data_IF_935653227536
#
_entry.id   IF_935653227536
#
_cell.length_a   1.000
_cell.length_b   1.000
_cell.length_c   1.000
_cell.angle_alpha   90.00
_cell.angle_beta   90.00
_cell.angle_gamma   90.00
#
_symmetry.space_group_name_H-M   'P 1'
#
loop_
_entity.id
_entity.type
_entity.pdbx_description
1 polymer ?
#
# COMPACT_ATOMS: atom_id res chain seq x y z
N UNK A 1 -3.63 -62.26 0.48
CA UNK A 1 -2.52 -61.82 0.52
C UNK A 1 -2.92 -60.04 -0.73
N UNK A 2 -4.04 -58.71 -0.35
CA UNK A 2 -4.52 -57.97 -1.39
C UNK A 2 -3.31 -57.06 -1.31
N UNK A 3 -2.40 -56.61 -2.16
CA UNK A 3 -1.85 -55.20 -2.59
C UNK A 3 -2.50 -54.46 -2.13
N UNK A 4 -0.90 -53.16 -1.73
CA UNK A 4 -1.10 -52.23 -0.79
C UNK A 4 -1.09 -50.87 -1.95
N UNK A 5 -1.87 -51.00 -3.53
CA UNK A 5 -2.49 -50.48 -4.25
C UNK A 5 -3.22 -49.54 -4.39
N UNK A 6 -4.15 -49.29 -3.39
CA UNK A 6 -5.49 -48.18 -3.68
C UNK A 6 -5.72 -47.48 -2.54
N UNK A 7 -4.49 -46.72 -1.93
CA UNK A 7 -4.71 -45.66 -0.99
C UNK A 7 -4.52 -44.11 -0.91
N UNK A 8 -4.71 -44.22 -2.26
CA UNK A 8 -3.91 -42.65 -2.95
C UNK A 8 -5.09 -42.02 -3.79
N UNK A 9 -6.51 -42.08 -3.33
CA UNK A 9 -7.81 -41.32 -4.58
C UNK A 9 -8.02 -40.22 -3.61
N UNK A 10 -8.23 -40.08 -2.36
CA UNK A 10 -8.91 -38.94 -2.00
C UNK A 10 -7.75 -38.15 -1.30
N UNK A 11 -7.49 -37.30 -1.79
CA UNK A 11 -6.70 -36.14 -1.94
C UNK A 11 -7.89 -35.17 -1.85
N UNK A 12 -8.69 -35.02 -0.99
CA UNK A 12 -9.62 -33.86 -0.56
C UNK A 12 -9.02 -32.32 -0.81
N UNK A 13 -9.30 -31.38 -1.99
CA UNK A 13 -9.06 -30.33 -2.42
C UNK A 13 -10.04 -29.38 -0.88
N UNK A 14 -8.66 -29.55 0.07
CA UNK A 14 -8.86 -28.06 1.30
C UNK A 14 -8.51 -27.04 0.41
N UNK A 15 -9.70 -26.19 0.23
CA UNK A 15 -9.56 -25.06 -0.04
C UNK A 15 -9.03 -24.16 1.08
N UNK A 16 -7.43 -24.33 0.95
CA UNK A 16 -6.63 -23.58 2.19
C UNK A 16 -7.32 -22.07 2.23
N UNK A 17 -7.83 -21.56 3.27
CA UNK A 17 -7.91 -19.59 3.27
C UNK A 17 -6.62 -19.67 3.35
N UNK A 18 -6.56 -18.48 2.44
CA UNK A 18 -5.53 -17.73 2.32
C UNK A 18 -5.11 -17.22 3.39
N UNK A 19 -3.88 -17.35 3.72
CA UNK A 19 -3.22 -17.12 5.47
C UNK A 19 -2.03 -16.85 5.14
N UNK A 20 -2.19 -15.31 5.27
CA UNK A 20 -0.93 -14.24 5.37
C UNK A 20 -0.69 -13.19 4.12
N UNK A 21 -1.33 -12.22 3.86
CA UNK A 21 -0.74 -11.22 3.44
C UNK A 21 0.73 -10.66 4.02
N UNK A 22 1.74 -10.78 3.41
CA UNK A 22 3.19 -10.14 3.80
C UNK A 22 2.63 -9.13 4.75
N UNK A 23 3.24 -9.00 6.56
CA UNK A 23 3.23 -7.83 6.72
C UNK A 23 4.06 -6.96 6.23
N UNK A 24 3.76 -5.71 5.41
CA UNK A 24 4.92 -4.91 5.02
C UNK A 24 5.94 -4.65 6.39
N UNK A 25 6.88 -4.90 6.67
CA UNK A 25 7.94 -4.59 7.74
C UNK A 25 8.03 -3.16 7.06
N UNK A 26 7.93 -2.39 7.64
CA UNK A 26 8.13 -1.44 8.12
C UNK A 26 9.22 -1.36 8.22
N UNK A 27 10.14 -0.40 7.78
CA UNK A 27 12.05 -0.34 8.30
C UNK A 27 11.50 0.42 9.73
N UNK A 28 12.02 -0.20 10.37
CA UNK A 28 12.85 0.66 11.58
C UNK A 28 13.60 1.86 11.81
N UNK A 29 13.55 2.97 11.57
CA UNK A 29 13.59 3.63 11.40
C UNK A 29 13.08 4.56 12.60
N UNK A 30 14.24 4.49 13.36
CA UNK A 30 13.82 4.98 15.16
C UNK A 30 13.71 6.82 14.48
N UNK A 31 12.15 6.71 15.11
CA UNK A 31 11.57 8.40 14.88
C UNK A 31 10.81 8.25 15.79
N UNK A 32 10.52 8.53 17.21
CA UNK A 32 9.71 9.40 18.29
C UNK A 32 8.21 8.98 17.53
N UNK A 33 7.58 7.98 17.41
CA UNK A 33 6.16 7.36 17.40
C UNK A 33 5.40 8.21 18.32
N UNK A 34 5.16 9.07 17.76
CA UNK A 34 3.56 9.71 18.24
C UNK A 34 2.52 8.51 18.23
N UNK A 35 2.03 8.07 19.06
CA UNK A 35 0.96 6.81 19.43
C UNK A 35 -0.39 7.77 19.08
N UNK A 36 -0.86 7.74 17.97
CA UNK A 36 -2.16 7.64 17.31
C UNK A 36 -3.58 7.01 18.08
N UNK A 37 -3.56 7.69 19.27
CA UNK A 37 -4.95 6.64 19.85
C UNK A 37 -5.90 6.88 19.33
N UNK A 38 -6.29 6.42 17.83
CA UNK A 38 -7.90 6.57 17.43
C UNK A 38 -9.22 5.94 18.45
N UNK A 39 -9.63 6.78 19.48
CA UNK A 39 -11.25 6.78 20.55
C UNK A 39 -11.83 6.86 19.57
N UNK A 40 -12.65 5.68 20.05
CA UNK A 40 -14.74 6.01 19.17
C UNK A 40 -15.30 6.98 19.52
N UNK A 41 -15.81 7.30 18.41
CA UNK A 41 -16.86 8.99 18.82
C UNK A 41 -17.65 8.63 19.79
N UNK A 42 -17.39 9.15 20.89
CA UNK A 42 -18.28 9.47 21.84
C UNK A 42 -18.34 11.35 22.02
N UNK A 43 -18.90 12.27 22.17
CA UNK A 43 -19.09 13.33 22.34
C UNK A 43 -18.42 13.83 23.54
N UNK A 44 -17.35 13.83 24.02
CA UNK A 44 -16.50 13.68 25.02
C UNK A 44 -16.71 15.43 25.62
N UNK A 45 -17.83 15.08 26.53
CA UNK A 45 -18.02 16.83 27.09
C UNK A 45 -17.19 17.56 27.91
N UNK A 46 -15.72 17.28 27.52
CA UNK A 46 -14.53 17.80 28.13
C UNK A 46 -13.63 18.24 27.02
N UNK A 47 -13.55 18.34 25.33
CA UNK A 47 -12.67 18.59 24.43
C UNK A 47 -12.85 19.90 24.71
N UNK A 48 -11.80 20.69 24.67
CA UNK A 48 -11.50 22.36 24.66
C UNK A 48 -11.09 22.28 23.44
N UNK A 49 -11.25 23.25 22.17
CA UNK A 49 -10.32 23.55 21.59
C UNK A 49 -9.52 24.57 21.50
N UNK A 50 -7.95 25.60 21.18
CA UNK A 50 -6.72 25.33 21.31
C UNK A 50 -7.89 26.98 21.64
N UNK A 51 -8.22 27.41 21.46
CA UNK A 51 -9.00 28.84 21.42
C UNK A 51 -10.07 28.97 22.78
N UNK A 52 -11.06 27.77 23.13
CA UNK A 52 -11.43 28.19 24.05
C UNK A 52 -10.59 28.11 25.03
N UNK A 53 -9.60 27.32 25.47
CA UNK A 53 -8.78 26.81 26.19
C UNK A 53 -8.18 28.25 26.48
N UNK A 54 -7.48 28.90 25.47
CA UNK A 54 -6.97 30.04 25.98
C UNK A 54 -7.77 31.07 26.45
N UNK A 55 -9.35 31.43 26.21
CA UNK A 55 -10.20 32.00 27.29
C UNK A 55 -10.28 31.52 28.30
N UNK A 56 -10.31 30.46 28.68
CA UNK A 56 -10.47 29.62 30.02
C UNK A 56 -9.16 30.07 30.90
N UNK A 57 -8.09 29.65 30.08
CA UNK A 57 -7.00 29.89 30.87
C UNK A 57 -6.47 31.01 30.99
N UNK A 58 -6.58 32.28 30.50
CA UNK A 58 -6.00 33.74 30.02
C UNK A 58 -4.84 33.80 29.09
N UNK A 59 -4.38 32.38 28.82
CA UNK A 59 -3.33 32.06 28.25
C UNK A 59 -3.33 32.57 26.47
N UNK A 60 -2.39 32.63 25.66
CA UNK A 60 -2.36 33.05 24.36
C UNK A 60 -2.15 31.57 23.99
N UNK A 61 -2.85 31.31 22.61
CA UNK A 61 -3.34 30.24 21.63
C UNK A 61 -2.25 30.51 21.13
N UNK A 62 -0.74 30.66 21.14
CA UNK A 62 0.51 30.51 20.90
C UNK A 62 1.17 29.71 22.29
N UNK A 63 1.28 30.38 22.95
CA UNK A 63 1.73 29.70 24.21
C UNK A 63 1.28 28.42 24.51
N UNK A 64 0.17 27.96 24.53
CA UNK A 64 -0.70 26.87 24.63
C UNK A 64 -0.07 26.09 23.43
N UNK A 65 0.31 26.22 22.37
CA UNK A 65 0.63 25.64 21.06
C UNK A 65 2.59 25.33 21.39
N UNK A 66 3.07 26.46 21.94
CA UNK A 66 4.52 26.32 22.40
C UNK A 66 4.29 24.77 23.65
N UNK A 67 3.69 24.64 24.43
CA UNK A 67 3.33 23.93 25.87
C UNK A 67 2.94 22.26 24.95
N UNK A 68 2.05 22.66 24.18
CA UNK A 68 2.07 21.19 23.59
C UNK A 68 3.08 20.68 22.74
N UNK A 69 3.78 21.23 22.18
CA UNK A 69 5.53 21.10 21.25
C UNK A 69 6.51 20.81 22.37
N UNK A 70 6.54 21.35 23.36
CA UNK A 70 7.34 21.10 24.33
C UNK A 70 6.94 19.81 25.21
N UNK A 71 5.77 18.83 24.50
CA UNK A 71 5.01 17.80 25.47
C UNK A 71 4.94 18.18 27.01
N UNK A 72 4.66 19.58 27.75
CA UNK A 72 4.28 20.00 28.73
C UNK A 72 2.60 20.33 29.30
N UNK A 73 2.34 19.89 27.94
CA UNK A 73 0.46 19.64 27.76
C UNK A 73 0.23 18.77 26.61
N UNK A 74 -0.51 17.92 27.32
CA UNK A 74 -1.14 16.87 26.39
C UNK A 74 -2.38 17.34 25.74
N UNK A 75 -2.46 17.18 24.11
CA UNK A 75 -3.13 17.47 23.05
C UNK A 75 -3.50 16.33 22.30
N UNK A 76 -4.57 16.40 21.68
CA UNK A 76 -5.20 15.38 20.56
C UNK A 76 -5.25 16.44 19.32
N UNK A 77 -4.51 15.74 18.19
CA UNK A 77 -4.83 16.19 16.95
C UNK A 77 -5.95 15.68 15.69
N UNK A 78 -7.14 16.55 15.73
CA UNK A 78 -8.41 16.29 15.01
C UNK A 78 -8.39 16.87 13.83
N UNK A 79 -8.49 16.49 13.10
CA UNK A 79 -8.99 17.06 11.63
C UNK A 79 -10.46 18.30 11.61
N UNK A 80 -9.85 19.51 11.54
CA UNK A 80 -10.75 20.48 11.73
C UNK A 80 -11.31 20.88 10.28
N UNK A 81 -12.45 21.56 10.14
CA UNK A 81 -12.74 22.42 9.14
C UNK A 81 -12.00 22.88 7.95
N UNK A 82 -9.94 23.72 8.62
CA UNK A 82 -9.55 24.27 8.19
C UNK A 82 -8.33 23.12 8.15
N UNK A 83 -8.26 21.89 8.09
CA UNK A 83 -7.14 21.26 8.33
C UNK A 83 -7.14 20.86 10.12
N UNK A 84 -5.63 20.03 10.05
CA UNK A 84 -5.52 19.67 11.85
C UNK A 84 -5.15 20.56 13.16
N UNK A 85 -6.59 20.10 13.92
CA UNK A 85 -6.46 21.28 15.02
C UNK A 85 -6.41 20.53 16.32
N UNK A 86 -5.06 21.48 17.67
CA UNK A 86 -5.39 21.05 18.32
C UNK A 86 -6.68 20.80 19.66
N UNK A 87 -6.88 19.32 20.17
CA UNK A 87 -7.99 20.06 21.50
C UNK A 87 -7.62 18.85 22.73
N UNK A 88 -7.83 19.80 23.60
CA UNK A 88 -7.11 19.73 24.61
C UNK A 88 -8.59 19.01 25.46
N UNK A 89 -8.40 18.40 26.69
CA UNK A 89 -9.38 18.28 27.64
C UNK A 89 -8.74 19.03 28.90
N UNK A 90 -10.12 19.68 29.72
CA UNK A 90 -9.75 20.00 31.28
C UNK A 90 -8.85 19.17 31.92
N UNK A 91 -8.71 18.15 31.84
CA UNK A 91 -7.96 17.51 33.01
C UNK A 91 -6.77 17.50 32.79
N UNK A 92 -6.32 17.42 31.19
CA UNK A 92 -5.02 18.09 30.68
C UNK A 92 -4.65 19.25 31.00
N UNK A 93 -5.48 20.03 31.00
CA UNK A 93 -5.03 21.50 30.98
C UNK A 93 -4.48 21.67 33.08
N UNK A 94 -5.43 21.31 33.70
CA UNK A 94 -5.28 21.08 35.06
C UNK A 94 -3.93 20.55 35.57
N UNK A 95 -3.34 19.17 35.28
CA UNK A 95 -2.57 18.49 34.76
C UNK A 95 -1.31 19.43 34.45
N UNK A 96 -1.32 20.30 33.59
CA UNK A 96 -0.40 20.81 33.21
C UNK A 96 0.34 22.16 34.45
N UNK A 97 -0.64 22.25 35.47
CA UNK A 97 -0.77 23.67 36.66
C UNK A 97 -0.70 24.76 35.88
N UNK A 98 -1.59 24.90 34.87
CA UNK A 98 -2.19 26.25 33.92
C UNK A 98 -3.58 26.78 35.07
N UNK A 99 -3.39 27.56 35.80
CA UNK A 99 -4.82 28.11 36.89
C UNK A 99 -5.10 28.21 36.05
N UNK A 100 -7.01 28.09 36.83
CA UNK A 100 -7.95 28.35 35.76
C UNK A 100 -7.96 29.83 36.59
N UNK A 101 -7.32 30.71 36.10
CA UNK A 101 -7.65 32.26 35.79
C UNK A 101 -9.37 32.79 35.99
N UNK A 102 -9.68 32.63 36.88
CA UNK A 102 -11.30 33.51 36.61
C UNK A 102 -11.22 34.39 35.83
N UNK A 103 -11.95 34.79 34.65
CA UNK A 103 -11.43 35.94 34.12
C UNK A 103 -11.60 37.58 34.25
N UNK A 104 -12.03 37.73 35.83
CA UNK A 104 -12.57 38.86 36.21
C UNK A 104 -10.95 39.67 36.96
N UNK A 105 -10.09 39.05 36.12
CA UNK A 105 -8.78 39.77 36.88
C UNK A 105 -7.62 40.61 35.73
N UNK A 106 -8.57 41.00 34.34
CA UNK A 106 -7.75 41.30 33.07
C UNK A 106 -7.71 42.52 33.71
N UNK A 107 -6.57 42.83 34.34
CA UNK A 107 -5.67 44.00 34.43
C UNK A 107 -6.08 45.38 33.28
N UNK A 108 -6.64 46.59 33.37
CA UNK A 108 -6.04 47.65 32.38
C UNK A 108 -5.13 47.49 32.23
N UNK A 109 -5.14 47.68 30.31
CA UNK A 109 -3.37 48.29 29.78
C UNK A 109 -3.59 49.77 30.37
N UNK A 110 -1.97 49.65 30.98
CA UNK A 110 -1.33 51.04 31.49
C UNK A 110 -1.03 51.43 29.89
N UNK A 111 -1.66 52.85 29.81
CA UNK A 111 -0.90 53.94 28.34
C UNK A 111 0.59 53.62 28.60
N UNK A 112 0.95 53.40 27.76
CA UNK A 112 2.36 53.52 27.22
C UNK A 112 3.11 55.06 26.77
N UNK A 113 3.76 55.03 28.40
CA UNK A 113 4.38 56.46 28.27
C UNK A 113 5.39 56.77 27.69
N UNK A 114 5.57 57.92 26.44
CA UNK A 114 6.74 58.76 26.08
C UNK A 114 8.10 57.76 25.83
N UNK A 115 8.44 58.44 24.63
CA UNK A 115 10.03 58.72 25.00
C UNK A 115 10.15 59.68 23.85
N UNK A 116 11.40 60.72 24.12
CA UNK A 116 11.69 62.22 24.45
C UNK A 116 12.24 62.50 22.61
N UNK A 117 12.05 63.37 22.93
CA UNK A 117 13.09 64.86 22.23
C UNK A 117 13.72 64.47 20.97
N UNK A 118 14.06 64.99 19.89
CA UNK A 118 15.02 65.55 18.86
C UNK A 118 14.32 66.55 17.98
N UNK A 119 14.48 67.72 17.93
CA UNK A 119 14.10 68.58 17.28
C UNK A 119 15.23 69.23 16.82
N UNK A 120 14.59 69.70 15.32
CA UNK A 120 15.84 70.84 14.37
C UNK A 120 15.39 71.64 14.46
N UNK A 121 16.52 72.78 14.39
CA UNK A 121 16.30 74.29 15.23
C UNK A 121 15.26 74.64 13.74
N UNK A 122 15.11 76.05 14.23
CA UNK A 122 14.34 77.56 13.88
C UNK A 122 15.79 77.93 12.45
N UNK A 123 15.05 77.45 11.50
CA UNK A 123 15.25 78.84 10.55
C UNK A 123 14.69 79.84 9.89
N UNK A 124 15.19 81.23 9.76
CA UNK A 124 14.44 81.97 9.93
C UNK A 124 13.07 82.17 8.54
N UNK A 125 12.14 82.90 9.23
CA UNK A 125 11.19 82.86 9.03
C UNK A 125 11.10 84.22 7.68
N UNK A 126 11.40 83.91 6.73
CA UNK A 126 11.21 85.07 5.39
C UNK A 126 9.37 85.72 5.64
N UNK A 127 9.22 86.97 5.48
CA UNK A 127 7.55 87.34 5.43
C UNK A 127 7.16 86.76 4.28
N UNK A 128 6.79 86.07 3.83
CA UNK A 128 5.35 85.89 2.91
C UNK A 128 4.37 86.73 2.34
N UNK A 129 4.46 86.83 0.77
CA UNK A 129 3.57 87.87 0.30
C UNK A 129 1.64 87.45 0.60
N UNK A 130 1.33 88.92 1.21
CA UNK A 130 0.01 88.68 1.46
C UNK A 130 -0.82 88.61 -0.12
N UNK A 131 -0.70 87.37 -0.24
CA UNK A 131 -1.64 86.49 -1.41
C UNK A 131 -1.37 85.28 -1.48
N UNK A 132 -0.50 84.41 -1.51
CA UNK A 132 -0.30 83.87 -1.43
C UNK A 132 -2.35 82.73 -1.20
N UNK A 133 -2.88 81.85 -2.16
CA UNK A 133 -3.75 80.77 -2.09
C UNK A 133 -3.53 79.57 -1.31
N UNK A 134 -3.68 79.99 0.28
CA UNK A 134 -4.05 78.91 1.35
C UNK A 134 -4.56 78.07 0.38
N UNK A 135 -4.39 76.54 0.35
CA UNK A 135 -4.62 75.65 0.10
C UNK A 135 -5.50 75.12 1.63
N UNK A 136 -7.12 74.89 1.39
CA UNK A 136 -7.52 75.12 2.79
C UNK A 136 -6.98 73.61 3.54
N UNK A 137 -6.95 73.58 5.13
CA UNK A 137 -6.02 72.65 5.56
C UNK A 137 -6.78 70.93 5.86
N UNK A 138 -7.99 71.30 5.49
CA UNK A 138 -9.32 70.21 5.08
C UNK A 138 -8.54 69.51 4.14
N UNK A 139 -8.34 69.81 3.05
CA UNK A 139 -7.80 69.29 1.75
C UNK A 139 -6.49 68.85 1.67
N UNK A 140 -5.51 69.35 2.19
CA UNK A 140 -4.17 69.15 2.52
C UNK A 140 -4.64 67.32 3.56
N UNK A 141 -5.29 67.50 4.54
CA UNK A 141 -5.85 66.53 5.47
C UNK A 141 -6.22 64.97 4.38
N UNK A 142 -6.86 65.66 3.67
CA UNK A 142 -7.63 64.28 2.96
C UNK A 142 -6.26 63.50 1.94
N UNK A 143 -5.42 64.65 1.41
CA UNK A 143 -4.61 64.15 0.23
C UNK A 143 -3.50 63.52 1.63
N UNK A 144 -3.45 63.73 2.69
CA UNK A 144 -2.83 62.79 3.26
C UNK A 144 -3.06 61.63 3.56
N UNK A 145 -4.15 61.66 4.10
CA UNK A 145 -5.06 60.64 3.87
C UNK A 145 -5.14 59.53 3.26
N UNK A 146 -5.37 59.85 1.50
CA UNK A 146 -5.62 58.90 0.54
C UNK A 146 -3.95 58.96 0.13
N UNK A 147 -2.78 59.26 0.77
CA UNK A 147 -1.68 58.68 0.42
C UNK A 147 -1.21 57.86 1.28
N UNK A 148 -1.82 58.09 2.35
CA UNK A 148 -1.44 56.66 3.39
C UNK A 148 -2.13 55.54 2.90
N UNK A 149 -3.42 55.38 2.46
CA UNK A 149 -3.98 54.43 2.24
C UNK A 149 -3.44 54.07 0.78
N UNK A 150 -2.86 54.73 0.29
CA UNK A 150 -1.73 54.19 -1.09
C UNK A 150 -0.82 53.33 -0.50
N UNK A 151 0.18 53.54 -0.11
CA UNK A 151 0.84 53.29 0.84
C UNK A 151 0.93 52.10 1.33
N UNK A 152 -0.15 51.92 1.86
CA UNK A 152 -1.04 50.87 2.73
C UNK A 152 -1.48 49.80 1.84
N UNK A 153 -1.84 50.15 0.67
CA UNK A 153 -2.49 49.12 -0.47
C UNK A 153 -1.07 48.89 -1.67
N UNK A 154 -0.39 49.19 -1.61
CA UNK A 154 0.79 49.26 -2.59
C UNK A 154 1.88 48.17 -1.17
N UNK A 155 2.52 48.10 -0.15
CA UNK A 155 2.89 47.63 0.50
C UNK A 155 1.67 46.29 0.87
N UNK A 156 0.20 46.11 0.98
CA UNK A 156 -0.36 44.81 0.82
C UNK A 156 -0.11 43.89 -0.67
N UNK A 157 0.10 44.88 -1.67
CA UNK A 157 0.35 44.09 -3.20
C UNK A 157 1.56 43.73 -3.07
N UNK A 158 2.18 44.14 -2.18
CA UNK A 158 4.19 43.60 -2.66
C UNK A 158 4.37 42.39 -1.52
N UNK A 159 3.35 42.26 -0.67
CA UNK A 159 3.28 41.31 0.52
C UNK A 159 2.80 39.94 -0.42
N UNK A 160 1.11 40.64 -1.43
CA UNK A 160 0.42 39.19 -1.79
C UNK A 160 1.51 38.73 -2.89
N UNK A 161 2.05 39.41 -3.63
CA UNK A 161 3.33 39.46 -4.56
C UNK A 161 3.92 38.19 -4.37
N UNK A 162 5.19 38.41 -2.95
CA UNK A 162 5.87 37.47 -3.12
C UNK A 162 5.30 36.28 -2.58
N UNK A 163 4.25 36.41 -1.64
CA UNK A 163 3.49 35.02 -1.14
C UNK A 163 2.99 34.21 -2.49
N UNK A 164 2.28 34.40 -3.83
CA UNK A 164 2.44 34.18 -5.08
C UNK A 164 3.72 33.41 -5.50
N UNK A 165 4.78 34.25 -5.68
CA UNK A 165 6.46 33.45 -5.73
C UNK A 165 6.81 32.44 -5.18
N UNK A 166 6.19 32.44 -3.78
CA UNK A 166 6.53 31.33 -2.86
C UNK A 166 5.91 30.19 -3.60
N UNK A 167 4.23 30.46 -3.42
CA UNK A 167 3.41 29.42 -3.75
C UNK A 167 3.56 28.66 -4.61
N UNK A 168 4.22 29.34 -6.11
CA UNK A 168 4.55 29.34 -6.98
C UNK A 168 5.57 28.08 -7.52
N UNK A 169 6.80 28.80 -6.79
CA UNK A 169 7.89 27.73 -6.38
C UNK A 169 7.78 26.16 -6.12
N UNK A 170 6.80 26.75 -4.74
CA UNK A 170 6.61 24.86 -3.91
C UNK A 170 5.74 23.91 -5.12
N UNK A 171 4.83 24.92 -5.99
CA UNK A 171 4.61 23.86 -6.85
C UNK A 171 4.96 23.30 -8.39
N UNK A 172 5.97 24.26 -8.68
CA UNK A 172 7.14 23.92 -9.40
C UNK A 172 8.04 22.59 -8.77
N UNK A 173 8.97 22.82 -7.36
CA UNK A 173 9.27 21.95 -6.46
C UNK A 173 8.16 20.58 -7.30
N UNK A 174 7.31 20.43 -6.31
CA UNK A 174 6.21 19.59 -6.71
C UNK A 174 5.85 18.13 -7.61
N UNK A 175 6.06 19.63 -8.51
CA UNK A 175 6.04 19.24 -9.81
C UNK A 175 7.09 18.40 -10.53
N UNK A 176 7.89 18.98 -10.12
CA UNK A 176 9.03 18.63 -10.52
C UNK A 176 9.49 16.83 -10.22
N UNK A 177 9.32 16.98 -8.40
CA UNK A 177 9.26 15.74 -7.98
C UNK A 177 8.21 14.65 -8.32
N UNK A 178 7.07 14.92 -8.45
CA UNK A 178 6.12 14.16 -8.95
C UNK A 178 6.49 13.68 -10.20
N UNK A 179 7.09 14.41 -11.56
CA UNK A 179 7.84 13.81 -12.39
C UNK A 179 8.76 13.19 -12.51
N UNK A 180 9.33 13.51 -11.48
CA UNK A 180 10.38 12.00 -11.34
C UNK A 180 10.10 10.83 -10.58
N UNK A 181 9.71 10.90 -9.94
CA UNK A 181 8.67 9.25 -9.32
C UNK A 181 7.91 9.06 -10.23
N UNK A 182 7.10 9.46 -11.51
CA UNK A 182 6.34 9.33 -12.39
C UNK A 182 7.11 8.18 -13.24
N UNK A 183 8.39 9.03 -13.65
CA UNK A 183 9.68 8.22 -14.31
C UNK A 183 10.37 7.00 -13.57
N UNK A 184 10.35 6.87 -12.30
CA UNK A 184 10.68 5.50 -11.70
C UNK A 184 10.16 4.88 -11.74
N UNK A 185 8.62 4.82 -11.53
CA UNK A 185 7.36 4.17 -11.25
C UNK A 185 7.11 3.40 -12.79
N UNK A 186 7.17 3.97 -13.77
CA UNK A 186 7.48 3.77 -15.73
C UNK A 186 8.68 2.52 -15.49
N UNK A 187 9.93 3.02 -14.97
CA UNK A 187 11.45 2.06 -15.10
C UNK A 187 10.34 0.92 -14.25
N UNK A 188 10.23 0.60 -13.14
CA UNK A 188 10.12 -0.64 -12.40
C UNK A 188 8.56 -1.26 -13.57
N UNK A 189 7.77 -0.19 -13.81
CA UNK A 189 6.81 -1.48 -14.56
C UNK A 189 7.30 -2.08 -15.79
N UNK A 190 8.48 -1.05 -16.35
CA UNK A 190 9.03 -1.96 -17.59
C UNK A 190 9.60 -3.28 -17.42
N UNK A 191 10.70 -2.98 -16.23
CA UNK A 191 11.12 -4.14 -15.40
C UNK A 191 10.04 -5.28 -15.10
N UNK A 192 9.30 -5.14 -14.64
CA UNK A 192 8.03 -5.71 -14.37
C UNK A 192 7.36 -6.63 -15.68
N UNK A 193 7.16 -5.57 -16.66
CA UNK A 193 6.57 -6.22 -17.97
C UNK A 193 7.78 -7.24 -18.58
N UNK A 194 9.13 -6.73 -18.92
CA UNK A 194 10.21 -7.71 -18.85
C UNK A 194 10.12 -8.99 -18.60
N UNK A 195 9.83 -8.95 -17.29
CA UNK A 195 10.46 -10.31 -16.41
C UNK A 195 9.26 -11.24 -16.19
N UNK A 196 8.20 -10.45 -16.52
CA UNK A 196 6.23 -11.31 -16.86
C UNK A 196 6.53 -12.39 -18.49
N UNK A 197 7.26 -11.12 -19.27
CA UNK A 197 7.20 -11.47 -20.65
C UNK A 197 8.37 -12.87 -20.98
N UNK A 198 9.61 -12.40 -20.01
CA UNK A 198 10.39 -14.05 -19.55
C UNK A 198 10.05 -15.03 -19.10
N UNK A 199 9.27 -15.31 -18.26
CA UNK A 199 8.39 -15.83 -17.22
C UNK A 199 7.17 -16.74 -18.27
N UNK A 200 6.83 -15.57 -19.30
CA UNK A 200 5.29 -16.61 -20.32
C UNK A 200 6.18 -17.38 -21.08
N UNK A 201 7.35 -16.64 -21.64
CA UNK A 201 8.16 -17.22 -22.82
C UNK A 201 8.88 -18.92 -21.95
N UNK A 202 9.18 -18.52 -21.30
CA UNK A 202 9.47 -19.88 -19.98
C UNK A 202 8.02 -20.70 -19.93
N UNK A 203 7.63 -20.70 -19.68
CA UNK A 203 6.60 -21.74 -19.16
C UNK A 203 5.92 -22.00 -20.72
N UNK A 204 5.69 -21.11 -22.06
CA UNK A 204 5.46 -21.78 -23.10
C UNK A 204 6.55 -22.64 -23.71
N UNK A 205 7.56 -22.52 -23.51
CA UNK A 205 8.75 -23.84 -23.74
C UNK A 205 8.69 -25.10 -23.16
N UNK A 206 8.13 -24.45 -21.65
CA UNK A 206 7.94 -26.02 -20.29
C UNK A 206 6.58 -26.46 -21.29
N UNK A 207 5.74 -25.95 -21.65
CA UNK A 207 4.51 -26.78 -22.15
C UNK A 207 4.83 -27.14 -23.27
N UNK A 208 5.52 -27.33 -24.36
CA UNK A 208 5.74 -27.91 -25.48
C UNK A 208 6.80 -29.09 -25.21
N UNK A 209 7.64 -28.78 -23.74
CA UNK A 209 8.45 -29.97 -23.77
C UNK A 209 7.77 -30.98 -23.03
N UNK A 210 6.80 -30.89 -22.53
CA UNK A 210 6.01 -31.68 -21.67
C UNK A 210 4.89 -32.31 -22.97
N UNK A 211 4.45 -31.18 -23.77
CA UNK A 211 3.83 -31.84 -25.09
C UNK A 211 4.80 -33.23 -25.68
N UNK A 212 5.64 -32.76 -26.01
CA UNK A 212 6.94 -34.09 -26.93
C UNK A 212 6.74 -35.10 -25.80
N UNK A 213 6.90 -35.28 -24.31
CA UNK A 213 7.43 -36.32 -23.92
C UNK A 213 6.10 -36.28 -23.80
N UNK A 214 4.93 -36.38 -23.68
CA UNK A 214 3.61 -36.77 -23.79
C UNK A 214 3.88 -38.02 -25.02
N UNK A 215 4.17 -37.38 -26.31
CA UNK A 215 3.84 -37.59 -27.31
C UNK A 215 5.46 -39.37 -27.53
N UNK A 216 6.40 -39.26 -26.57
CA UNK A 216 7.45 -40.29 -26.83
C UNK A 216 6.82 -40.82 -25.48
N UNK A 217 6.14 -40.76 -24.93
CA UNK A 217 5.49 -42.14 -23.68
C UNK A 217 4.46 -42.40 -24.30
N UNK A 218 3.65 -41.78 -25.28
CA UNK A 218 2.79 -42.46 -26.38
C UNK A 218 3.49 -43.63 -26.98
N UNK A 219 4.43 -43.37 -27.92
CA UNK A 219 4.86 -44.03 -28.84
C UNK A 219 5.84 -45.60 -28.34
N UNK A 220 6.36 -45.31 -27.15
CA UNK A 220 6.93 -46.29 -25.94
C UNK A 220 5.98 -47.16 -25.56
N UNK A 221 4.48 -46.44 -25.39
CA UNK A 221 3.29 -47.22 -24.89
C UNK A 221 3.23 -48.25 -26.07
N UNK A 222 2.56 -48.40 -27.16
CA UNK A 222 3.00 -48.19 -28.38
C UNK A 222 2.99 -49.33 -28.73
N UNK A 223 4.97 -49.39 -28.42
CA UNK A 223 5.91 -50.50 -28.88
C UNK A 223 5.52 -51.33 -27.74
N UNK A 224 5.28 -51.13 -26.18
CA UNK A 224 5.80 -51.93 -25.38
C UNK A 224 4.04 -52.78 -26.00
N UNK A 225 3.00 -51.85 -25.82
CA UNK A 225 1.59 -53.76 -26.10
C UNK A 225 1.97 -54.41 -27.68
N UNK A 226 3.11 -53.48 -28.46
CA UNK A 226 3.62 -54.33 -29.93
C UNK A 226 4.26 -55.78 -28.84
N UNK A 227 5.43 -55.27 -28.27
CA UNK A 227 6.08 -56.36 -27.72
C UNK A 227 5.44 -57.56 -27.06
N UNK A 228 4.46 -57.18 -26.22
CA UNK A 228 3.86 -57.56 -25.19
C UNK A 228 2.61 -58.96 -26.30
N UNK A 229 2.02 -58.30 -27.22
CA UNK A 229 1.15 -59.13 -28.70
C UNK A 229 2.28 -60.15 -29.10
N UNK A 230 3.65 -59.55 -29.38
CA UNK A 230 4.20 -60.15 -30.06
C UNK A 230 4.88 -61.63 -29.36
N UNK A 231 5.13 -61.35 -28.45
CA UNK A 231 5.34 -62.04 -27.13
C UNK A 231 4.32 -63.36 -26.31
N UNK A 232 3.13 -62.58 -26.67
CA UNK A 232 2.08 -63.44 -26.23
C UNK A 232 1.71 -64.73 -27.55
N UNK A 233 1.99 -63.70 -28.92
CA UNK A 233 1.33 -65.05 -29.60
C UNK A 233 2.91 -65.72 -30.46
N UNK A 234 3.96 -65.67 -29.53
CA UNK A 234 4.91 -66.60 -29.45
C UNK A 234 4.98 -67.60 -28.41
N UNK A 235 4.21 -67.35 -27.26
CA UNK A 235 3.73 -67.85 -26.79
C UNK A 235 3.17 -69.13 -26.80
N UNK A 236 2.01 -68.45 -27.34
CA UNK A 236 0.83 -69.66 -27.87
C UNK A 236 1.56 -70.43 -29.26
N UNK A 237 1.99 -70.11 -30.23
CA UNK A 237 2.92 -70.69 -31.18
C UNK A 237 3.43 -72.19 -30.84
N UNK A 238 4.42 -71.60 -29.75
CA UNK A 238 5.24 -72.79 -28.93
C UNK A 238 4.30 -73.70 -28.24
N UNK A 239 3.32 -73.38 -27.82
CA UNK A 239 2.34 -74.21 -26.80
C UNK A 239 1.51 -75.11 -28.03
N UNK A 240 1.08 -74.50 -29.13
CA UNK A 240 0.78 -75.28 -30.37
C UNK A 240 1.69 -76.26 -30.88
N UNK A 241 3.20 -76.00 -31.26
CA UNK A 241 4.16 -76.80 -31.57
C UNK A 241 3.90 -77.93 -30.84
N UNK A 242 4.38 -77.91 -29.24
CA UNK A 242 4.33 -78.42 -28.38
C UNK A 242 2.98 -79.79 -28.51
N UNK A 243 2.19 -78.84 -28.71
CA UNK A 243 0.54 -79.56 -28.68
C UNK A 243 0.67 -80.84 -30.16
N UNK A 244 1.31 -80.56 -31.33
CA UNK A 244 1.09 -81.03 -32.51
C UNK A 244 2.34 -81.98 -32.41
N UNK A 245 3.56 -81.84 -31.83
CA UNK A 245 4.45 -82.93 -31.70
C UNK A 245 3.77 -84.11 -30.32
N UNK A 246 3.32 -83.49 -29.93
CA UNK A 246 2.44 -84.63 -28.76
C UNK A 246 1.74 -85.54 -29.79
N UNK A 247 0.84 -84.89 -30.32
CA UNK A 247 -0.28 -85.11 -31.53
C UNK A 247 0.79 -86.02 -32.59
N UNK A 248 1.53 -86.10 -32.72
CA UNK A 248 2.64 -86.93 -34.11
C UNK A 248 3.18 -87.94 -33.27
N UNK A 249 3.59 -87.64 -32.05
CA UNK A 249 4.12 -89.17 -31.43
C UNK A 249 2.93 -90.49 -30.86
N UNK A 250 1.95 -89.60 -31.19
CA UNK A 250 0.46 -90.60 -30.72
C UNK A 250 0.28 -91.13 -31.80
N UNK A 251 0.27 -90.98 -33.08
CA UNK A 251 0.67 -91.57 -34.42
C UNK A 251 1.08 -92.08 -34.39
N UNK A 252 2.70 -92.08 -34.72
CA UNK A 252 3.82 -92.54 -34.37
C UNK A 252 4.21 -94.08 -33.53
N UNK A 253 3.18 -94.09 -32.47
CA UNK A 253 3.23 -94.80 -31.48
C UNK A 253 2.47 -95.96 -32.10
N UNK A 254 3.18 -97.70 -32.61
CA UNK A 254 2.64 -98.49 -33.11
C UNK A 254 1.61 -99.02 -32.37
N UNK A 255 0.49 -99.37 -32.41
CA UNK A 255 -1.16 -99.42 -31.56
C UNK A 255 -0.13 -100.97 -30.98
N UNK A 256 -0.49 -100.76 -29.60
CA UNK A 256 -0.14 -101.98 -28.89
C UNK A 256 -0.69 -103.49 -29.55
N UNK A 257 -0.65 -104.31 -29.56
CA UNK A 257 -0.19 -105.63 -30.60
C UNK A 257 -1.38 -106.31 -29.90
N UNK A 258 -2.59 -106.43 -30.59
CA UNK A 258 -3.89 -106.81 -30.20
C UNK A 258 -3.47 -107.85 -29.32
N UNK A 259 -4.41 -108.03 -27.86
CA UNK A 259 -3.90 -108.76 -26.80
C UNK A 259 -4.16 -110.49 -27.74
N UNK A 260 -2.95 -110.79 -27.34
CA UNK A 260 -2.61 -112.42 -27.80
C UNK A 260 -4.00 -113.50 -27.41
N UNK A 261 -5.32 -113.15 -27.35
CA UNK A 261 -6.27 -114.27 -26.69
C UNK A 261 -7.72 -114.07 -27.12
N UNK A 262 -8.17 -112.50 -27.85
CA UNK A 262 -9.27 -112.64 -28.39
C UNK A 262 -10.08 -113.84 -29.00
N UNK A 263 -10.39 -115.03 -28.22
CA UNK A 263 -11.03 -116.30 -29.22
C UNK A 263 -12.50 -115.39 -30.38
N UNK A 264 -12.63 -116.40 -31.20
CA UNK A 264 -13.56 -116.24 -31.74
C UNK A 264 -14.86 -116.33 -31.19
N UNK A 265 -15.76 -115.73 -30.87
CA UNK A 265 -17.08 -116.09 -30.35
C UNK A 265 -17.61 -116.74 -31.29
N UNK A 266 -18.35 -117.75 -31.15
CA UNK A 266 -18.96 -118.55 -32.27
C UNK A 266 -20.57 -117.97 -32.22
N UNK A 267 -20.57 -118.06 -33.62
CA UNK A 267 -21.84 -117.38 -34.46
C UNK A 267 -22.74 -118.95 -33.56
N UNK A 268 -23.80 -118.62 -32.79
CA UNK A 268 -25.38 -119.28 -32.05
C UNK A 268 -26.13 -119.02 -33.24
N UNK A 269 -26.83 -119.93 -33.88
CA UNK A 269 -27.87 -119.27 -34.80
C UNK A 269 -28.95 -119.46 -34.49
#
# INVERSE_FOLDING_TARGET
MPSELERGRDAVIRKAPLRGAPDGGAPAGGGFGRRFVTVPRGVDTGMLTLRQAAEQTGLSATTLRRYIKSGRLRARLVPGRYGPEYVVTEEDLAAAGVPRESALQRREPAPAGRVRDGGPPSSVAEPLPAGADLVPGLLYRELLMKHEQLLVRYGMLQVSGRQLYEIREQAERRAAEARRAARELRKVQERHAKEIGRLRASLRQAELRLAEREETIRELTRQVRRLEIALRNARTARAFDEEFRRALRRIERPAPPPPAGAAPRPHAP
#
